data_IF_976540775322
#
_entry.id   IF_976540775322
#
_cell.length_a   1.000
_cell.length_b   1.000
_cell.length_c   1.000
_cell.angle_alpha   90.00
_cell.angle_beta   90.00
_cell.angle_gamma   90.00
#
_symmetry.space_group_name_H-M   'P 1'
#
loop_
_entity.id
_entity.type
_entity.pdbx_description
1 polymer ?
#
# COMPACT_ATOMS: atom_id res chain seq x y z
N UNK A 1 7.13 21.38 -28.44
CA UNK A 1 6.44 20.36 -27.09
C UNK A 1 5.51 18.89 -27.31
N UNK A 2 6.38 17.71 -27.54
CA UNK A 2 5.75 16.66 -28.18
C UNK A 2 4.48 16.44 -26.98
N UNK A 3 2.92 16.34 -27.73
CA UNK A 3 1.62 16.23 -27.38
C UNK A 3 1.97 14.74 -26.69
N UNK A 4 2.75 14.50 -25.77
CA UNK A 4 2.78 13.41 -24.76
C UNK A 4 0.96 11.83 -24.69
N UNK A 5 0.85 11.70 -25.21
CA UNK A 5 -0.45 11.32 -25.06
C UNK A 5 -0.95 11.06 -23.96
N UNK A 6 -2.11 11.37 -23.33
CA UNK A 6 -2.73 11.00 -22.32
C UNK A 6 -2.26 8.89 -22.02
N UNK A 7 -1.72 8.45 -20.96
CA UNK A 7 -0.95 7.44 -20.74
C UNK A 7 -2.40 6.45 -20.39
N UNK A 8 -3.03 6.03 -21.15
CA UNK A 8 -4.12 5.32 -20.78
C UNK A 8 -4.25 3.75 -20.79
N UNK A 9 -4.29 2.98 -19.46
CA UNK A 9 -4.52 1.30 -19.89
C UNK A 9 -4.89 0.86 -20.96
N UNK A 10 -4.22 -0.06 -22.39
CA UNK A 10 -4.55 0.00 -23.26
C UNK A 10 -5.52 -1.03 -23.21
N UNK A 11 -6.81 -1.00 -24.00
CA UNK A 11 -7.95 -1.79 -23.63
C UNK A 11 -7.97 -3.10 -24.19
N UNK A 12 -6.50 -3.87 -24.44
CA UNK A 12 -6.50 -4.96 -24.99
C UNK A 12 -5.99 -5.34 -23.49
N UNK A 13 -5.02 -4.60 -23.08
CA UNK A 13 -4.34 -5.31 -22.04
C UNK A 13 -4.88 -5.47 -20.72
N UNK A 14 -6.16 -4.29 -20.52
CA UNK A 14 -7.16 -4.67 -19.40
C UNK A 14 -8.33 -6.07 -19.53
N UNK A 15 -8.71 -5.90 -21.06
CA UNK A 15 -9.26 -7.11 -21.02
C UNK A 15 -8.29 -8.45 -21.13
N UNK A 16 -6.79 -8.61 -21.09
CA UNK A 16 -6.12 -9.66 -20.99
C UNK A 16 -5.97 -10.04 -19.40
N UNK A 17 -5.89 -8.72 -18.52
CA UNK A 17 -6.37 -8.95 -16.97
C UNK A 17 -7.52 -9.26 -16.67
N UNK A 18 -8.51 -9.41 -17.17
CA UNK A 18 -9.83 -9.48 -17.03
C UNK A 18 -9.77 -11.14 -17.14
N UNK A 19 -9.85 -11.73 -18.12
CA UNK A 19 -9.50 -13.30 -19.01
C UNK A 19 -8.66 -13.60 -17.58
N UNK A 20 -7.04 -13.45 -17.20
CA UNK A 20 -6.45 -13.73 -16.05
C UNK A 20 -7.29 -13.03 -14.51
N UNK A 21 -8.07 -13.05 -14.18
CA UNK A 21 -8.73 -12.35 -12.94
C UNK A 21 -10.27 -13.26 -12.48
N UNK A 22 -10.10 -14.36 -13.51
CA UNK A 22 -11.79 -15.05 -13.46
C UNK A 22 -12.66 -13.45 -13.88
N UNK A 23 -12.43 -12.64 -14.20
CA UNK A 23 -13.80 -11.97 -14.36
C UNK A 23 -14.02 -11.15 -13.22
N UNK A 24 -12.79 -10.41 -12.66
CA UNK A 24 -13.09 -9.73 -11.31
C UNK A 24 -11.47 -9.38 -11.11
N UNK A 25 -11.60 -7.69 -11.04
CA UNK A 25 -10.40 -7.49 -10.75
C UNK A 25 -10.61 -5.89 -10.47
N UNK A 26 -9.48 -5.10 -9.22
CA UNK A 26 -9.37 -3.89 -8.93
C UNK A 26 -8.05 -3.81 -8.89
N UNK A 27 -7.73 -2.38 -10.12
CA UNK A 27 -6.28 -2.16 -10.68
C UNK A 27 -5.97 -0.78 -10.24
N UNK A 28 -5.13 -0.05 -8.93
CA UNK A 28 -5.12 1.11 -8.77
C UNK A 28 -3.72 1.28 -9.86
N UNK A 29 -3.45 2.33 -10.07
CA UNK A 29 -2.38 3.10 -11.09
C UNK A 29 -2.23 4.68 -10.59
N UNK A 30 -0.83 4.61 -11.75
CA UNK A 30 -1.40 6.76 -12.07
C UNK A 30 -1.23 6.78 -13.29
N UNK A 31 -1.45 8.17 -13.72
CA UNK A 31 -1.49 8.35 -15.59
C UNK A 31 -0.30 9.13 -15.54
N UNK A 32 0.04 9.55 -16.38
CA UNK A 32 1.46 9.96 -17.35
C UNK A 32 1.85 11.25 -16.54
N UNK A 33 0.95 12.35 -16.00
CA UNK A 33 0.39 13.42 -14.72
C UNK A 33 0.86 12.89 -13.67
N UNK A 34 1.17 11.17 -13.18
CA UNK A 34 0.92 11.29 -11.57
C UNK A 34 -0.11 10.86 -10.58
N UNK A 35 -1.18 11.42 -11.68
CA UNK A 35 -2.75 11.19 -10.68
C UNK A 35 -3.20 10.05 -10.72
N UNK A 36 -3.98 9.38 -9.56
CA UNK A 36 -4.26 8.11 -9.21
C UNK A 36 -5.56 7.62 -10.44
N UNK A 37 -5.65 6.30 -10.67
CA UNK A 37 -6.26 5.61 -11.50
C UNK A 37 -6.98 4.72 -10.70
N UNK A 38 -8.37 4.47 -11.23
CA UNK A 38 -8.61 2.96 -10.76
C UNK A 38 -9.63 2.44 -11.85
N UNK A 39 -9.06 1.31 -12.44
CA UNK A 39 -9.92 0.66 -13.28
C UNK A 39 -10.11 -0.82 -12.08
N UNK A 40 -11.38 -1.12 -12.29
CA UNK A 40 -12.40 -1.90 -12.24
C UNK A 40 -13.41 -3.02 -13.20
N UNK A 41 -13.97 -4.12 -13.04
CA UNK A 41 -14.23 -5.10 -13.85
C UNK A 41 -14.62 -5.99 -12.63
N UNK A 42 -15.98 -6.37 -12.59
CA UNK A 42 -16.55 -7.96 -11.80
C UNK A 42 -17.68 -8.36 -12.85
N UNK A 43 -17.81 -9.46 -13.02
CA UNK A 43 -18.42 -10.38 -14.02
C UNK A 43 -19.70 -10.21 -13.21
N UNK A 44 -19.78 -10.54 -11.71
CA UNK A 44 -20.85 -11.03 -11.02
C UNK A 44 -20.27 -10.10 -9.71
N UNK A 45 -21.97 -10.05 -8.81
CA UNK A 45 -21.27 -9.41 -7.37
C UNK A 45 -21.24 -9.98 -6.47
N UNK A 46 -20.61 -10.97 -6.59
CA UNK A 46 -20.42 -11.68 -4.94
C UNK A 46 -18.81 -11.56 -5.19
N UNK A 47 -18.56 -12.02 -6.70
CA UNK A 47 -16.72 -11.99 -6.80
C UNK A 47 -16.59 -10.45 -6.28
N UNK A 48 -16.98 -9.07 -6.35
CA UNK A 48 -17.21 -7.65 -6.53
C UNK A 48 -16.96 -7.42 -4.98
N UNK A 49 -17.87 -8.07 -4.08
CA UNK A 49 -17.53 -7.72 -2.56
C UNK A 49 -16.46 -8.48 -2.10
N UNK A 50 -16.28 -9.65 -2.69
CA UNK A 50 -15.36 -11.04 -2.10
C UNK A 50 -14.15 -9.84 -2.15
N UNK A 51 -13.72 -9.15 -3.54
CA UNK A 51 -12.51 -8.32 -3.88
C UNK A 51 -12.72 -7.23 -2.93
N UNK A 52 -13.42 -6.53 -2.73
CA UNK A 52 -13.32 -5.61 -2.09
C UNK A 52 -13.19 -5.77 -0.58
N UNK A 53 -14.18 -6.39 0.09
CA UNK A 53 -13.72 -7.02 1.12
C UNK A 53 -11.74 -7.16 1.50
N UNK A 54 -11.49 -8.22 0.30
CA UNK A 54 -9.80 -8.65 0.66
C UNK A 54 -9.45 -7.11 0.65
N UNK A 55 -9.27 -6.30 -0.31
CA UNK A 55 -8.64 -4.96 -0.15
C UNK A 55 -9.17 -4.39 1.27
N UNK A 56 -10.02 -4.08 1.55
CA UNK A 56 -10.27 -3.32 3.26
C UNK A 56 -9.32 -4.28 4.28
N UNK A 57 -9.35 -5.26 4.23
CA UNK A 57 -8.12 -5.83 4.85
C UNK A 57 -7.37 -5.97 5.01
N UNK A 58 -6.79 -5.82 3.84
CA UNK A 58 -5.16 -6.02 3.31
C UNK A 58 -5.18 -4.14 3.85
N UNK A 59 -5.48 -3.61 3.26
CA UNK A 59 -5.06 -1.71 3.86
C UNK A 59 -5.17 -1.88 5.44
N UNK A 60 -5.89 -2.38 5.96
CA UNK A 60 -5.75 -2.36 7.60
C UNK A 60 -4.99 -3.28 8.02
N UNK A 61 -4.20 -4.62 7.62
CA UNK A 61 -3.51 -5.17 7.89
C UNK A 61 -2.10 -4.36 7.77
N UNK A 62 -1.90 -3.57 6.58
CA UNK A 62 -0.62 -3.09 5.84
C UNK A 62 -0.47 -1.90 7.22
N UNK A 63 -1.57 -1.06 7.56
CA UNK A 63 -1.53 0.19 8.51
C UNK A 63 -1.14 -0.59 9.66
N UNK A 64 -1.33 -1.43 10.07
CA UNK A 64 -1.09 -2.48 11.43
C UNK A 64 0.04 -2.50 11.81
N UNK A 65 0.78 -3.48 10.66
CA UNK A 65 2.23 -3.62 10.61
C UNK A 65 2.92 -2.59 10.42
N UNK A 66 2.32 -1.56 9.86
CA UNK A 66 3.38 0.43 10.04
C UNK A 66 3.36 0.73 11.18
N UNK A 67 2.31 0.47 11.83
CA UNK A 67 2.21 1.10 13.20
C UNK A 67 3.08 0.23 14.04
N UNK A 68 3.10 -0.70 14.00
CA UNK A 68 3.72 -2.06 14.97
C UNK A 68 5.47 -1.58 14.63
N UNK A 69 5.62 -1.86 13.54
CA UNK A 69 7.11 -1.25 12.83
C UNK A 69 7.58 0.25 13.65
N UNK A 70 6.50 1.10 13.80
CA UNK A 70 6.96 2.93 13.69
C UNK A 70 7.49 2.76 15.76
N UNK A 71 6.23 1.32 16.24
CA UNK A 71 6.33 1.42 17.38
C UNK A 71 7.41 0.43 18.06
N UNK A 72 8.25 -0.18 17.31
CA UNK A 72 9.50 -0.99 17.70
C UNK A 72 10.46 -0.02 17.49
N UNK A 73 10.58 0.89 16.62
CA UNK A 73 11.81 1.78 16.58
C UNK A 73 11.39 2.91 17.61
N UNK A 74 10.38 3.10 17.94
CA UNK A 74 10.48 4.02 19.30
C UNK A 74 10.96 3.99 20.21
N UNK A 75 10.33 2.21 20.43
CA UNK A 75 10.85 1.54 21.74
C UNK A 75 11.90 1.28 21.98
N UNK A 76 12.91 0.79 21.05
CA UNK A 76 14.42 0.73 20.84
C UNK A 76 14.90 1.73 21.06
N UNK A 77 14.30 3.03 20.46
CA UNK A 77 15.02 4.25 20.55
C UNK A 77 15.11 4.66 22.07
N UNK A 78 13.63 4.78 22.71
CA UNK A 78 13.70 5.08 24.56
C UNK A 78 14.73 3.82 24.87
N UNK A 79 15.04 2.55 24.84
CA UNK A 79 15.68 1.85 25.49
C UNK A 79 17.43 2.03 25.35
N UNK A 80 17.70 2.52 23.94
CA UNK A 80 19.22 3.19 23.95
C UNK A 80 19.33 4.72 24.29
N UNK A 81 18.53 5.20 24.70
CA UNK A 81 18.54 6.62 25.50
C UNK A 81 18.71 6.46 27.32
N UNK A 82 18.35 5.40 27.88
CA UNK A 82 18.34 5.35 29.10
C UNK A 82 19.36 4.44 29.48
N UNK A 83 20.29 3.84 29.05
CA UNK A 83 21.58 3.07 29.12
C UNK A 83 22.78 4.52 28.86
N UNK A 84 22.47 5.63 29.23
CA UNK A 84 23.57 6.56 29.37
C UNK A 84 23.67 7.40 30.18
N UNK A 85 22.91 7.13 31.74
CA UNK A 85 23.62 7.61 32.87
C UNK A 85 23.72 6.83 33.93
N UNK A 86 24.16 5.90 34.00
CA UNK A 86 25.16 5.27 35.62
C UNK A 86 26.83 5.33 34.83
N UNK A 87 27.41 6.45 35.08
CA UNK A 87 29.00 6.30 35.28
C UNK A 87 29.53 7.90 35.40
N UNK A 88 29.90 7.74 36.72
CA UNK A 88 30.76 8.97 37.11
C UNK A 88 30.64 10.44 37.40
N UNK A 89 30.00 10.23 38.95
CA UNK A 89 30.87 10.88 39.64
C UNK A 89 31.02 10.79 41.39
N UNK A 90 31.35 9.95 42.07
CA UNK A 90 31.92 9.83 43.28
C UNK A 90 33.35 9.53 43.62
N UNK A 91 34.12 10.80 43.44
CA UNK A 91 35.44 10.74 44.32
C UNK A 91 35.40 11.96 44.14
N UNK A 92 35.52 12.62 45.11
CA UNK A 92 36.52 13.38 46.48
C UNK A 92 36.24 13.80 47.37
#
# INVERSE_FOLDING_TARGET
MTNKKKFNFPESLLKQIDECSFGGYIMFNFSSKGEPQVYTKFDNQINAMALLYYVNTWSQSVDQLNLEATTDQIAKKNLEEDDFDDSEDDKD
#
